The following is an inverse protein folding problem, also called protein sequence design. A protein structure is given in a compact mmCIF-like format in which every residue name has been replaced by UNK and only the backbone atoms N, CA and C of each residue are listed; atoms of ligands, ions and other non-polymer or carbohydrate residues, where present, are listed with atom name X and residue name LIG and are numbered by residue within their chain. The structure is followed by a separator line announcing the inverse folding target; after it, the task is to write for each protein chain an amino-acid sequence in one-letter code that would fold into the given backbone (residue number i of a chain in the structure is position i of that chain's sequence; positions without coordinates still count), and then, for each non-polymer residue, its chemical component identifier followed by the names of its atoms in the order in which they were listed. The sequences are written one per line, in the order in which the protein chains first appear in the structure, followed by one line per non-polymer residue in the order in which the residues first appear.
data_IF_169092381729
#
_entry.id   IF_169092381729
#
_cell.length_a   1.000
_cell.length_b   1.000
_cell.length_c   1.000
_cell.angle_alpha   90.00
_cell.angle_beta   90.00
_cell.angle_gamma   90.00
#
_symmetry.space_group_name_H-M   'P 1'
#
loop_
_entity.id
_entity.type
_entity.pdbx_description
1 polymer ?
#
# COMPACT_ATOMS: atom_id res chain seq x y z
N UNK A 1 -16.08 12.37 -45.07
CA UNK A 1 -15.08 12.65 -43.69
C UNK A 1 -16.24 11.90 -42.81
N UNK A 2 -15.23 10.75 -41.99
CA UNK A 2 -16.06 9.59 -41.28
C UNK A 2 -15.43 10.88 -39.85
N UNK A 3 -17.10 10.90 -39.11
CA UNK A 3 -16.99 11.69 -37.80
C UNK A 3 -16.61 10.53 -36.82
N UNK A 4 -15.87 10.11 -36.26
CA UNK A 4 -15.18 9.42 -35.77
C UNK A 4 -16.10 9.38 -34.10
N UNK A 5 -17.31 8.99 -34.15
CA UNK A 5 -17.93 9.19 -32.60
C UNK A 5 -17.25 9.13 -31.62
N UNK A 6 -16.55 9.22 -30.81
CA UNK A 6 -15.64 9.52 -29.70
C UNK A 6 -16.56 9.90 -28.65
N UNK A 7 -17.24 8.24 -28.20
CA UNK A 7 -17.91 7.84 -26.81
C UNK A 7 -17.25 9.08 -25.45
N UNK A 8 -17.39 10.03 -25.30
CA UNK A 8 -16.90 11.01 -24.34
C UNK A 8 -16.69 9.85 -23.16
N UNK A 9 -17.57 8.82 -22.99
CA UNK A 9 -18.15 8.15 -21.50
C UNK A 9 -17.24 6.79 -21.83
N UNK A 10 -16.36 6.56 -21.88
CA UNK A 10 -14.96 5.27 -21.79
C UNK A 10 -16.49 4.41 -20.40
N UNK A 11 -16.97 3.90 -21.05
CA UNK A 11 -17.46 2.77 -19.49
C UNK A 11 -16.77 2.37 -18.88
N UNK A 12 -16.24 2.22 -18.07
CA UNK A 12 -15.06 1.41 -16.82
C UNK A 12 -15.65 0.40 -16.52
N UNK A 13 -15.43 -1.16 -16.74
CA UNK A 13 -15.92 -1.80 -15.83
C UNK A 13 -15.72 -1.67 -14.65
N UNK A 14 -16.82 -2.18 -13.85
CA UNK A 14 -16.57 -2.03 -12.52
C UNK A 14 -15.24 -2.29 -11.57
N UNK A 15 -14.94 -3.79 -11.98
CA UNK A 15 -13.78 -4.59 -11.69
C UNK A 15 -12.62 -3.36 -11.65
N UNK A 16 -12.32 -2.81 -13.41
CA UNK A 16 -11.43 -2.34 -13.59
C UNK A 16 -11.53 -0.91 -12.93
N UNK A 17 -12.20 -0.56 -12.54
CA UNK A 17 -11.82 0.77 -11.71
C UNK A 17 -11.56 0.13 -10.46
N UNK A 18 -12.17 -0.81 -9.72
CA UNK A 18 -11.61 -1.32 -8.25
C UNK A 18 -10.20 -1.49 -8.41
N UNK A 19 -9.64 -2.33 -9.03
CA UNK A 19 -8.66 -2.42 -9.55
C UNK A 19 -6.97 -1.37 -9.93
N UNK A 20 -7.70 -0.28 -10.22
CA UNK A 20 -7.17 0.75 -10.27
C UNK A 20 -6.81 1.34 -9.26
N UNK A 21 -7.84 1.82 -8.46
CA UNK A 21 -7.69 2.12 -6.95
C UNK A 21 -6.85 1.48 -5.98
N UNK A 22 -7.13 0.18 -6.14
CA UNK A 22 -6.33 -1.09 -5.24
C UNK A 22 -4.70 -0.72 -5.89
N UNK A 23 -4.68 -0.27 -7.04
CA UNK A 23 -3.13 -0.18 -7.24
C UNK A 23 -2.85 1.16 -7.27
N UNK A 24 -3.26 2.19 -7.39
CA UNK A 24 -2.82 3.35 -6.51
C UNK A 24 -3.16 3.42 -5.14
N UNK A 25 -4.04 2.84 -4.08
CA UNK A 25 -3.56 3.24 -2.89
C UNK A 25 -2.41 1.92 -2.70
N UNK A 26 -1.88 1.07 -3.34
CA UNK A 26 -1.12 0.19 -2.81
C UNK A 26 0.37 0.61 -3.06
N UNK A 27 0.91 1.50 -4.53
CA UNK A 27 2.10 2.12 -4.91
C UNK A 27 1.96 3.16 -3.89
N UNK A 28 0.93 3.90 -3.40
CA UNK A 28 1.33 4.99 -2.69
C UNK A 28 1.51 4.39 -1.23
N UNK A 29 0.97 3.61 -0.86
CA UNK A 29 1.97 3.08 0.40
C UNK A 29 3.05 2.29 0.31
N UNK A 30 3.36 1.73 -0.76
CA UNK A 30 4.57 0.91 -0.93
C UNK A 30 6.00 1.14 -1.65
N UNK A 31 5.42 3.22 -1.68
CA UNK A 31 6.54 4.16 -2.12
C UNK A 31 7.21 5.19 -1.04
N UNK A 32 6.13 5.58 -0.16
CA UNK A 32 6.00 6.09 0.46
C UNK A 32 7.15 5.46 1.88
N UNK A 33 7.79 5.84 2.10
CA UNK A 33 8.05 7.45 3.02
C UNK A 33 9.02 8.13 1.36
N UNK A 34 9.05 7.69 0.80
CA UNK A 34 10.22 8.10 -1.01
C UNK A 34 9.14 9.01 -1.57
N UNK A 35 9.16 10.20 -2.08
CA UNK A 35 10.28 10.77 -1.89
C UNK A 35 10.49 11.84 -0.48
N UNK A 36 9.74 11.52 0.48
CA UNK A 36 9.25 12.69 1.60
C UNK A 36 10.55 12.49 2.43
N UNK A 37 11.29 11.95 2.37
CA UNK A 37 12.36 11.65 3.26
C UNK A 37 13.49 12.08 3.03
N UNK A 38 13.32 12.42 1.65
CA UNK A 38 14.79 13.52 1.01
C UNK A 38 14.32 15.06 0.98
N UNK A 39 13.62 15.52 1.56
CA UNK A 39 13.17 16.70 1.52
C UNK A 39 13.13 17.22 2.99
N UNK A 40 14.04 18.08 3.35
CA UNK A 40 14.36 18.73 4.53
C UNK A 40 12.97 19.46 4.88
N UNK A 41 12.55 19.57 6.53
CA UNK A 41 11.30 19.74 6.86
C UNK A 41 10.28 18.65 6.74
N UNK A 42 10.27 17.66 5.75
CA UNK A 42 9.47 16.73 6.07
C UNK A 42 10.05 15.21 6.83
N UNK A 43 11.11 15.33 7.38
CA UNK A 43 11.38 14.24 8.24
C UNK A 43 10.72 14.00 9.35
N UNK A 44 10.07 14.35 9.88
CA UNK A 44 8.97 14.00 10.66
C UNK A 44 7.84 13.40 10.28
N UNK A 45 7.52 13.75 9.60
CA UNK A 45 6.08 13.17 8.52
C UNK A 45 6.29 11.53 8.02
N UNK A 46 7.84 11.71 7.43
CA UNK A 46 7.89 10.41 7.21
C UNK A 46 8.73 9.46 8.57
N UNK A 47 8.87 9.80 9.59
CA UNK A 47 9.51 9.03 10.66
C UNK A 47 8.00 8.23 11.49
N UNK A 48 7.06 9.14 10.92
CA UNK A 48 5.64 9.45 11.75
C UNK A 48 4.49 7.94 10.86
N UNK A 49 5.12 8.00 9.39
CA UNK A 49 4.63 6.91 8.63
C UNK A 49 5.26 5.55 9.32
N UNK A 50 6.72 5.63 9.21
CA UNK A 50 7.90 4.76 9.31
C UNK A 50 6.99 3.74 10.32
N UNK A 51 7.02 4.52 11.84
CA UNK A 51 6.39 4.25 13.03
C UNK A 51 5.53 3.68 13.09
N UNK A 52 4.07 4.12 12.15
CA UNK A 52 2.76 3.71 12.10
C UNK A 52 2.67 2.20 11.37
N UNK A 53 3.38 2.35 10.60
CA UNK A 53 3.51 1.05 9.03
C UNK A 53 4.54 0.02 10.28
N UNK A 54 5.21 0.04 10.95
CA UNK A 54 5.88 -0.94 11.62
C UNK A 54 4.90 -1.30 12.48
N UNK A 55 4.30 -0.64 13.12
CA UNK A 55 3.42 -0.81 14.41
C UNK A 55 2.26 -2.21 13.73
N UNK A 56 1.62 -1.59 12.78
CA UNK A 56 1.05 -2.39 11.69
C UNK A 56 1.63 -3.42 11.28
N UNK A 57 2.72 -3.56 11.07
CA UNK A 57 3.03 -5.00 11.15
C UNK A 57 3.55 -5.67 11.76
N UNK A 58 4.11 -5.22 12.91
CA UNK A 58 3.92 -6.03 13.83
C UNK A 58 2.80 -6.98 14.56
N UNK A 59 1.69 -6.09 14.68
CA UNK A 59 0.50 -6.00 15.12
C UNK A 59 -0.08 -7.40 14.43
N UNK A 60 -0.06 -6.99 12.85
CA UNK A 60 -0.14 -8.11 11.93
C UNK A 60 0.66 -9.70 12.09
N UNK A 61 2.05 -9.40 11.78
CA UNK A 61 2.65 -10.45 12.19
C UNK A 61 2.16 -11.40 13.52
N UNK A 62 1.96 -10.98 14.64
CA UNK A 62 1.72 -11.62 16.04
C UNK A 62 -0.17 -11.70 16.12
N UNK A 63 -1.12 -10.97 15.72
CA UNK A 63 -2.63 -11.42 15.66
C UNK A 63 -2.67 -12.65 14.58
N UNK A 64 -2.33 -12.25 13.25
CA UNK A 64 -2.74 -12.88 12.11
C UNK A 64 -1.66 -13.73 12.02
N UNK A 65 -1.00 -13.47 11.75
CA UNK A 65 0.68 -14.30 10.53
C UNK A 65 1.05 -15.25 12.05
N UNK A 66 0.83 -14.98 13.16
CA UNK A 66 1.18 -15.71 14.67
C UNK A 66 2.83 -16.18 14.96
N UNK A 67 3.72 -15.40 13.99
CA UNK A 67 4.98 -15.29 14.05
C UNK A 67 5.32 -15.05 15.48
N UNK A 68 5.99 -15.59 15.70
CA UNK A 68 6.63 -15.79 17.40
C UNK A 68 7.03 -13.98 17.64
N UNK A 69 7.50 -13.69 19.11
CA UNK A 69 7.15 -12.26 19.63
C UNK A 69 8.44 -11.09 19.08
N UNK A 70 9.22 -11.94 18.18
CA UNK A 70 10.45 -10.36 17.62
C UNK A 70 10.29 -11.49 16.33
N UNK A 71 9.64 -10.81 15.24
CA UNK A 71 9.77 -10.62 13.49
C UNK A 71 11.20 -10.21 13.95
N UNK A 72 12.26 -10.98 12.98
CA UNK A 72 13.18 -10.67 13.06
C UNK A 72 13.85 -9.71 11.91
N UNK A 73 14.07 -8.87 12.02
CA UNK A 73 14.97 -7.86 11.25
C UNK A 73 16.12 -8.19 10.69
N UNK A 74 16.65 -9.46 11.21
CA UNK A 74 17.92 -9.88 11.16
C UNK A 74 18.10 -10.31 9.38
N UNK A 75 19.51 -9.41 8.79
CA UNK A 75 19.38 -9.17 7.44
C UNK A 75 20.90 -10.85 7.55
N UNK A 76 20.16 -11.77 6.43
CA UNK A 76 21.05 -12.59 6.42
C UNK A 76 22.29 -12.55 5.13
N UNK A 77 22.29 -11.24 5.53
CA UNK A 77 22.99 -11.03 3.79
C UNK A 77 23.07 -10.79 2.74
N UNK A 78 21.56 -10.67 2.27
CA UNK A 78 20.55 -10.14 0.97
C UNK A 78 20.45 -8.57 1.15
N UNK A 79 20.03 -8.11 2.12
CA UNK A 79 19.34 -6.69 2.41
C UNK A 79 17.96 -7.00 3.12
N UNK A 80 17.09 -8.63 2.44
CA UNK A 80 15.79 -8.85 2.40
C UNK A 80 15.60 -9.50 4.10
N UNK A 81 14.84 -9.13 4.68
CA UNK A 81 14.18 -9.57 5.82
C UNK A 81 12.68 -10.14 5.84
N UNK A 82 12.16 -11.21 6.89
CA UNK A 82 11.27 -11.79 7.07
C UNK A 82 10.01 -10.70 7.18
N UNK A 83 10.51 -9.19 7.96
CA UNK A 83 10.09 -7.89 8.31
C UNK A 83 9.61 -7.39 6.31
N UNK A 84 10.23 -7.47 6.09
CA UNK A 84 10.03 -6.70 4.42
C UNK A 84 8.86 -7.82 4.09
N UNK A 85 8.94 -8.97 3.71
CA UNK A 85 8.00 -9.56 3.37
C UNK A 85 6.57 -8.96 3.85
N UNK A 86 6.51 -9.27 5.38
CA UNK A 86 5.42 -9.18 6.02
C UNK A 86 4.88 -7.37 6.15
N UNK A 87 5.64 -6.44 5.62
CA UNK A 87 5.10 -5.58 5.30
C UNK A 87 4.63 -5.33 3.90
N UNK A 88 5.21 -6.11 2.90
CA UNK A 88 4.48 -5.87 1.61
C UNK A 88 2.96 -6.46 1.87
N UNK A 89 3.04 -7.51 2.32
CA UNK A 89 1.66 -8.46 2.56
C UNK A 89 0.63 -7.07 3.56
N UNK A 90 1.18 -6.49 4.34
CA UNK A 90 0.66 -5.88 5.22
C UNK A 90 0.26 -4.42 3.77
N UNK A 91 0.87 -3.89 3.00
CA UNK A 91 0.14 -2.78 2.37
C UNK A 91 -0.66 -3.60 1.43
N UNK A 92 -0.62 -4.46 0.92
CA UNK A 92 -1.34 -5.24 -0.01
C UNK A 92 -2.87 -5.51 0.68
N UNK A 93 -2.95 -5.41 2.44
CA UNK A 93 -4.29 -6.13 2.83
C UNK A 93 -4.65 -4.29 3.16
N UNK A 94 -4.38 -4.05 3.54
CA UNK A 94 -4.56 -2.47 3.63
C UNK A 94 -4.83 -1.33 2.10
N UNK A 95 -4.30 -1.60 1.15
CA UNK A 95 -5.05 -1.25 -0.20
C UNK A 95 -5.79 -1.87 -0.32
N UNK A 96 -5.84 -2.90 -0.45
CA UNK A 96 -7.50 -4.29 -0.57
C UNK A 96 -8.31 -3.11 0.19
N UNK A 97 -8.39 -2.98 1.51
CA UNK A 97 -9.36 -2.64 2.22
C UNK A 97 -9.85 -1.21 1.91
N UNK A 98 -8.53 -0.17 1.56
CA UNK A 98 -9.21 0.98 0.72
C UNK A 98 -9.71 1.10 -0.41
N UNK A 99 -9.22 0.58 -1.45
CA UNK A 99 -10.05 0.05 -2.69
C UNK A 99 -11.32 -0.83 -2.46
N UNK A 100 -11.77 -1.15 -1.57
CA UNK A 100 -13.12 -1.70 -1.21
C UNK A 100 -13.95 -0.79 -0.48
N UNK A 101 -13.24 0.06 0.42
CA UNK A 101 -14.07 0.84 0.71
C UNK A 101 -14.70 1.81 0.01
N UNK A 102 -13.55 2.49 -0.87
CA UNK A 102 -13.42 3.72 -1.90
C UNK A 102 -14.88 3.22 -3.15
N UNK A 103 -14.45 1.91 -3.00
CA UNK A 103 -15.52 1.41 -4.24
C UNK A 103 -17.14 1.16 -3.88
N UNK A 104 -16.99 1.15 -2.37
CA UNK A 104 -18.35 1.06 -1.85
C UNK A 104 -19.14 2.13 -1.95
N UNK A 105 -18.01 3.27 -1.39
CA UNK A 105 -18.91 4.49 -1.30
C UNK A 105 -18.83 5.46 -2.83
N UNK A 106 -18.09 4.86 -3.93
CA UNK A 106 -18.44 5.76 -4.97
C UNK A 106 -19.46 5.09 -5.65
N UNK A 107 -20.22 3.45 -5.46
CA UNK A 107 -21.79 3.40 -6.47
C UNK A 107 -22.57 4.42 -5.64
#
# INVERSE_FOLDING_TARGET
MEETNLNPNPNWPKAKLTFFRFLCAYLILYNLPFPLRNIPYLAGVSQLYKDASDLFVIWVGKNILRISDELPRLNNGSGDTIFNYAEILVFFLIAMAIAFIWSLRDR
#
